data_IF_733595645715
#
_entry.id   IF_733595645715
#
_cell.length_a   1.000
_cell.length_b   1.000
_cell.length_c   1.000
_cell.angle_alpha   90.00
_cell.angle_beta   90.00
_cell.angle_gamma   90.00
#
_symmetry.space_group_name_H-M   'P 1'
#
loop_
_entity.id
_entity.type
_entity.pdbx_description
1 polymer ?
#
# COMPACT_ATOMS: atom_id res chain seq x y z
N UNK A 1 24.79 3.43 10.56
CA UNK A 1 24.52 3.00 9.31
C UNK A 1 22.83 3.69 9.82
N UNK A 2 22.03 4.13 8.69
CA UNK A 2 20.87 4.41 8.98
C UNK A 2 19.75 3.21 8.46
N UNK A 3 19.55 2.33 8.71
CA UNK A 3 18.77 1.55 8.58
C UNK A 3 17.48 2.04 8.04
N UNK A 4 17.16 1.43 6.80
CA UNK A 4 16.19 2.31 6.27
C UNK A 4 14.91 1.39 6.61
N UNK A 5 13.83 1.34 7.46
CA UNK A 5 12.84 0.24 7.99
C UNK A 5 11.80 -0.08 6.56
N UNK A 6 11.26 -0.89 6.62
CA UNK A 6 10.03 -1.05 5.77
C UNK A 6 9.02 -1.51 6.30
N UNK A 7 7.86 -0.88 5.53
CA UNK A 7 6.78 -1.04 6.21
C UNK A 7 5.91 -1.58 5.22
N UNK A 8 5.65 -3.26 5.28
CA UNK A 8 4.13 -3.68 5.17
C UNK A 8 3.15 -2.82 5.12
N UNK A 9 2.34 -2.93 3.93
CA UNK A 9 1.26 -1.40 4.14
C UNK A 9 -0.19 -2.09 3.75
N UNK A 10 -0.71 -2.67 4.63
CA UNK A 10 -2.23 -2.99 3.71
C UNK A 10 -3.45 -1.77 4.36
N UNK A 11 -4.13 -2.04 2.86
CA UNK A 11 -4.91 -1.13 2.37
C UNK A 11 -6.26 -1.00 2.85
N UNK A 12 -6.55 -2.32 2.60
CA UNK A 12 -8.44 -2.99 2.97
C UNK A 12 -8.50 -2.87 3.85
N UNK A 13 -9.44 -2.03 4.70
CA UNK A 13 -9.41 -1.77 6.26
C UNK A 13 -8.78 -0.66 7.06
N UNK A 14 -7.77 -0.35 6.93
CA UNK A 14 -5.87 -0.04 7.16
C UNK A 14 -6.01 0.94 6.59
N UNK A 15 -6.57 1.27 5.46
CA UNK A 15 -6.64 2.57 4.96
C UNK A 15 -7.56 2.98 4.06
N UNK A 16 -8.23 2.11 3.76
CA UNK A 16 -9.33 2.40 2.45
C UNK A 16 -10.64 1.88 3.88
N UNK A 17 -10.66 2.64 4.76
CA UNK A 17 -11.83 2.29 5.43
C UNK A 17 -13.23 2.62 5.39
N UNK A 18 -13.87 1.38 5.18
CA UNK A 18 -15.47 1.42 4.59
C UNK A 18 -16.61 2.60 5.04
N UNK A 19 -16.28 3.21 5.23
CA UNK A 19 -17.02 4.30 5.17
C UNK A 19 -17.71 5.40 4.36
N UNK A 20 -16.53 5.45 2.54
CA UNK A 20 -16.43 6.47 1.92
C UNK A 20 -16.31 5.49 0.41
N UNK A 21 -15.81 3.91 0.61
CA UNK A 21 -15.07 3.67 -0.71
C UNK A 21 -15.89 2.34 -0.65
N UNK A 22 -16.26 2.30 -2.09
CA UNK A 22 -16.48 0.64 -2.48
C UNK A 22 -15.17 0.38 -3.29
N UNK A 23 -14.82 -0.79 -3.21
CA UNK A 23 -13.61 -0.84 -3.50
C UNK A 23 -13.62 -1.97 -4.94
N UNK A 24 -14.99 -1.95 -5.46
CA UNK A 24 -15.09 -2.26 -6.78
C UNK A 24 -15.03 -0.67 -7.60
N UNK A 25 -15.68 0.47 -6.77
CA UNK A 25 -15.99 1.88 -8.19
C UNK A 25 -14.61 2.06 -7.99
N UNK A 26 -13.17 2.04 -7.60
CA UNK A 26 -11.91 2.39 -7.83
C UNK A 26 -11.38 1.27 -8.51
N UNK A 27 -11.68 0.17 -8.90
CA UNK A 27 -11.23 -1.12 -9.66
C UNK A 27 -11.91 -0.95 -11.27
N UNK A 28 -13.04 -0.16 -11.11
CA UNK A 28 -13.89 -0.20 -12.49
C UNK A 28 -13.19 1.43 -12.83
N UNK A 29 -13.19 2.12 -11.92
CA UNK A 29 -12.72 3.77 -12.75
C UNK A 29 -11.27 4.01 -13.15
N UNK A 30 -10.42 2.51 -12.27
CA UNK A 30 -9.12 2.32 -12.85
C UNK A 30 -9.57 1.39 -14.36
N UNK A 31 -9.97 0.69 -14.30
CA UNK A 31 -9.90 -0.09 -15.04
C UNK A 31 -10.71 0.10 -16.48
N UNK A 32 -11.75 1.16 -16.37
CA UNK A 32 -12.35 2.37 -17.31
C UNK A 32 -11.18 3.59 -18.00
N UNK A 33 -10.30 3.28 -17.44
CA UNK A 33 -9.37 4.32 -17.67
C UNK A 33 -10.50 6.05 -17.83
N UNK A 34 -11.49 6.22 -16.73
CA UNK A 34 -11.92 6.89 -16.69
C UNK A 34 -11.77 8.17 -15.45
N UNK A 35 -10.59 7.76 -14.80
CA UNK A 35 -9.72 8.14 -13.62
C UNK A 35 -9.96 9.69 -13.51
N UNK A 36 -9.83 10.70 -14.33
CA UNK A 36 -10.26 11.97 -14.34
C UNK A 36 -11.69 12.64 -14.42
N UNK A 37 -12.16 11.81 -14.57
CA UNK A 37 -13.67 12.41 -14.69
C UNK A 37 -14.42 12.22 -13.18
N UNK A 38 -13.44 11.65 -12.34
CA UNK A 38 -14.00 11.62 -11.00
C UNK A 38 -12.73 12.22 -10.04
N UNK A 39 -12.31 13.29 -9.88
CA UNK A 39 -11.36 13.77 -8.89
C UNK A 39 -11.25 13.46 -8.04
N UNK A 40 -12.54 13.82 -7.66
CA UNK A 40 -12.83 13.94 -5.83
C UNK A 40 -13.19 12.50 -5.15
N UNK A 41 -13.41 11.17 -6.28
CA UNK A 41 -13.36 9.75 -5.33
C UNK A 41 -12.35 9.60 -5.05
N UNK A 42 -11.00 10.33 -5.49
CA UNK A 42 -9.52 9.29 -5.46
C UNK A 42 -9.06 9.91 -4.09
N UNK A 43 -9.88 10.98 -3.19
CA UNK A 43 -9.78 12.12 -2.22
C UNK A 43 -9.98 11.41 -0.92
N UNK A 44 -11.11 10.33 -1.53
CA UNK A 44 -12.38 9.57 -0.28
C UNK A 44 -11.88 8.57 -0.23
N UNK A 45 -10.99 8.20 -0.95
CA UNK A 45 -10.86 6.25 -1.23
C UNK A 45 -10.04 5.96 -0.04
N UNK A 46 -9.10 7.01 0.58
CA UNK A 46 -8.50 6.50 1.91
C UNK A 46 -8.68 7.74 2.54
N UNK A 47 -8.83 7.20 3.77
CA UNK A 47 -9.25 8.10 4.95
C UNK A 47 -7.99 8.87 5.27
N UNK A 48 -8.88 10.11 6.11
CA UNK A 48 -7.86 11.36 5.65
C UNK A 48 -7.02 11.79 6.92
N UNK A 49 -7.57 11.10 7.92
CA UNK A 49 -6.41 10.95 9.19
C UNK A 49 -5.36 9.65 9.06
N UNK A 50 -5.70 8.49 8.87
CA UNK A 50 -4.90 7.67 8.45
C UNK A 50 -3.52 8.00 7.21
N UNK A 51 -3.75 8.56 6.03
CA UNK A 51 -3.04 9.02 5.11
C UNK A 51 -1.90 9.98 5.97
N UNK A 52 -2.50 11.07 6.65
CA UNK A 52 -1.81 11.63 7.54
C UNK A 52 -0.96 11.16 8.72
N UNK A 53 -1.46 10.32 9.50
CA UNK A 53 -0.52 9.46 10.13
C UNK A 53 0.46 9.30 9.27
N UNK A 54 0.14 8.45 8.07
CA UNK A 54 1.66 7.38 7.45
C UNK A 54 2.39 8.75 6.76
N UNK A 55 1.76 9.88 6.24
CA UNK A 55 2.92 11.17 6.03
C UNK A 55 3.97 11.59 7.41
N UNK A 56 2.97 11.72 8.73
CA UNK A 56 3.73 11.93 9.82
C UNK A 56 5.43 11.07 9.79
N UNK A 57 5.00 9.45 9.94
CA UNK A 57 5.80 8.60 10.26
C UNK A 57 6.54 8.37 8.94
N UNK A 58 6.07 8.60 7.67
CA UNK A 58 7.45 8.64 6.45
C UNK A 58 8.08 9.81 6.50
N UNK A 59 8.06 11.35 7.17
CA UNK A 59 8.50 12.24 7.63
C UNK A 59 9.76 11.79 8.82
N UNK A 60 9.17 11.08 9.67
CA UNK A 60 10.53 10.92 10.57
C UNK A 60 11.04 9.38 10.79
N UNK A 61 10.60 8.62 9.36
CA UNK A 61 11.73 7.31 9.77
C UNK A 61 12.22 6.83 8.23
N UNK A 62 11.29 7.88 7.25
CA UNK A 62 11.91 7.88 5.62
C UNK A 62 11.49 6.19 5.53
N UNK A 63 10.77 5.75 5.86
CA UNK A 63 10.65 4.18 5.17
C UNK A 63 10.68 3.98 3.79
N UNK A 64 11.03 2.55 3.76
CA UNK A 64 10.71 1.89 1.91
C UNK A 64 9.41 0.87 2.50
N UNK A 65 8.32 0.81 1.34
CA UNK A 65 7.13 0.49 1.51
C UNK A 65 7.12 -1.12 0.62
N UNK A 66 6.62 -2.06 1.13
CA UNK A 66 5.54 -2.87 0.41
C UNK A 66 4.30 -3.03 0.35
N UNK A 67 3.37 -3.48 -0.67
CA UNK A 67 2.19 -3.21 -0.18
C UNK A 67 1.86 -4.51 -0.03
N UNK A 68 1.17 -5.05 1.11
CA UNK A 68 0.33 -6.54 1.08
C UNK A 68 -1.24 -6.48 1.15
N UNK A 69 -1.69 -5.51 0.27
CA UNK A 69 -2.93 -5.64 0.29
C UNK A 69 -3.50 -6.24 -0.73
N UNK A 70 -5.13 -6.76 -0.81
CA UNK A 70 -5.72 -7.30 -1.66
C UNK A 70 -5.79 -6.61 -2.95
N UNK A 71 -5.55 -5.27 -3.25
CA UNK A 71 -5.88 -4.62 -4.20
C UNK A 71 -4.78 -5.01 -5.47
N UNK A 72 -3.36 -5.55 -4.98
CA UNK A 72 -1.83 -5.84 -5.57
C UNK A 72 -2.37 -7.41 -6.59
N UNK A 73 -3.34 -7.65 -6.57
CA UNK A 73 -3.87 -8.67 -7.47
C UNK A 73 -4.69 -8.10 -8.57
N UNK A 74 -5.00 -6.84 -7.90
CA UNK A 74 -5.70 -5.91 -9.37
C UNK A 74 -5.10 -5.09 -10.09
N UNK A 75 -4.16 -4.61 -9.41
CA UNK A 75 -3.47 -3.18 -10.02
C UNK A 75 -1.97 -3.88 -10.50
N UNK A 76 -1.19 -3.49 -11.46
CA UNK A 76 0.27 -3.60 -11.54
C UNK A 76 0.36 -2.25 -10.66
N UNK A 77 2.31 -2.56 -11.04
CA UNK A 77 3.04 -1.52 -10.71
C UNK A 77 2.35 0.02 -11.01
N UNK A 78 2.72 0.14 -11.91
CA UNK A 78 2.25 1.50 -12.80
C UNK A 78 0.56 2.37 -12.33
N UNK A 79 -0.53 1.28 -12.25
CA UNK A 79 -1.37 1.41 -11.54
C UNK A 79 -1.99 1.90 -10.19
N UNK A 80 -1.32 1.37 -9.43
CA UNK A 80 -1.04 1.12 -8.17
C UNK A 80 -0.10 2.98 -7.89
N UNK A 81 0.83 3.38 -8.78
CA UNK A 81 1.61 4.12 -8.33
C UNK A 81 0.70 5.05 -8.34
N UNK A 82 -0.31 5.20 -9.51
CA UNK A 82 -0.97 6.30 -10.42
C UNK A 82 -2.20 6.74 -9.55
N UNK A 83 -2.64 5.27 -8.75
CA UNK A 83 -3.58 5.53 -7.80
C UNK A 83 -3.25 6.16 -6.21
N UNK A 84 -1.75 5.53 -5.49
CA UNK A 84 -1.16 6.65 -5.01
C UNK A 84 -1.00 7.50 -5.13
N UNK A 85 -0.96 8.23 -5.95
CA UNK A 85 0.15 9.91 -6.31
C UNK A 85 -1.90 10.56 -6.45
N UNK A 86 -2.75 9.73 -6.19
CA UNK A 86 -3.94 10.47 -6.53
C UNK A 86 -4.92 10.96 -5.42
N UNK A 87 -4.35 9.47 -4.45
CA UNK A 87 -4.39 9.36 -3.07
C UNK A 87 -4.34 10.28 -1.90
N UNK A 88 -3.04 11.37 -2.93
CA UNK A 88 -2.23 12.59 -1.70
C UNK A 88 -1.08 10.97 -1.16
N UNK A 89 -0.78 10.01 -1.90
CA UNK A 89 0.30 9.00 -1.16
C UNK A 89 1.29 9.25 -2.22
N UNK A 90 1.55 10.19 -2.79
CA UNK A 90 2.89 10.34 -3.90
C UNK A 90 4.49 10.06 -2.71
N UNK A 91 4.36 9.98 -1.73
CA UNK A 91 5.56 9.38 -1.22
C UNK A 91 5.31 8.47 -0.39
N UNK A 92 4.71 7.50 -0.73
CA UNK A 92 4.46 5.92 -0.61
C UNK A 92 4.91 5.16 -2.08
N UNK A 93 4.85 5.91 -3.54
CA UNK A 93 4.64 5.53 -4.38
C UNK A 93 6.49 5.69 -5.17
N UNK A 94 6.95 6.34 -4.36
CA UNK A 94 8.39 7.26 -4.71
C UNK A 94 9.56 6.40 -4.07
N UNK A 95 8.51 5.50 -2.85
CA UNK A 95 9.43 4.72 -2.07
C UNK A 95 9.18 3.53 -1.79
N UNK A 96 8.28 3.05 -3.00
CA UNK A 96 8.38 1.77 -2.94
C UNK A 96 9.59 0.25 -2.90
N UNK A 97 9.85 -0.64 -2.58
CA UNK A 97 10.62 -1.58 -2.73
C UNK A 97 11.05 -2.06 -4.09
N UNK A 98 12.02 -2.15 -4.60
CA UNK A 98 12.00 -2.90 -5.78
C UNK A 98 10.93 -4.50 -6.08
N UNK A 99 11.00 -5.32 -4.83
CA UNK A 99 9.91 -5.99 -4.65
C UNK A 99 8.72 -5.20 -3.90
N UNK A 100 8.14 -4.38 -5.07
CA UNK A 100 6.36 -3.41 -4.18
C UNK A 100 5.71 -4.16 -3.68
N UNK A 101 5.21 -4.92 -3.71
CA UNK A 101 4.14 -6.05 -3.41
C UNK A 101 4.76 -7.53 -2.54
N UNK A 102 4.17 -8.14 -1.63
CA UNK A 102 3.84 -9.22 -1.44
C UNK A 102 3.68 -10.52 -2.35
N UNK A 103 4.30 -11.27 -2.91
CA UNK A 103 3.69 -12.67 -3.24
C UNK A 103 2.54 -13.38 -2.78
N UNK A 104 1.31 -12.43 -3.73
CA UNK A 104 -0.02 -13.61 -2.96
C UNK A 104 -0.59 -14.82 -3.86
N UNK A 105 -1.08 -15.46 -3.68
CA UNK A 105 -1.91 -16.33 -3.99
C UNK A 105 -3.59 -16.69 -3.64
N UNK A 106 -4.65 -17.42 -4.66
CA UNK A 106 -5.87 -17.28 -3.04
C UNK A 106 -5.80 -18.11 -2.19
N UNK A 107 -4.85 -18.90 -1.48
CA UNK A 107 -5.41 -19.21 -0.17
C UNK A 107 -3.91 -19.05 0.70
N UNK A 108 -3.15 -17.69 0.32
CA UNK A 108 -2.49 -16.86 1.27
C UNK A 108 -3.18 -16.67 2.41
N UNK A 109 -2.29 -16.44 3.65
CA UNK A 109 -2.87 -15.32 4.78
C UNK A 109 -1.46 -14.24 3.96
N UNK A 110 -2.07 -13.28 4.49
CA UNK A 110 -0.72 -12.28 4.72
C UNK A 110 0.09 -11.99 5.31
N UNK A 111 0.20 -12.71 6.10
CA UNK A 111 1.04 -13.48 7.07
C UNK A 111 2.26 -14.05 6.20
N UNK A 112 2.06 -14.99 5.72
CA UNK A 112 2.65 -16.21 4.68
C UNK A 112 3.31 -15.71 4.17
N UNK A 113 2.31 -14.35 3.12
CA UNK A 113 2.64 -13.53 2.14
C UNK A 113 3.79 -12.69 2.13
N UNK A 114 4.15 -11.85 3.43
CA UNK A 114 4.61 -11.04 4.30
C UNK A 114 6.41 -11.76 4.41
N UNK A 115 6.07 -13.28 5.36
CA UNK A 115 7.29 -14.30 5.62
C UNK A 115 7.89 -14.49 4.04
N UNK A 116 6.84 -14.88 3.03
CA UNK A 116 7.40 -15.21 1.80
C UNK A 116 8.23 -13.85 1.06
N UNK A 117 7.82 -13.05 1.62
CA UNK A 117 8.33 -11.32 0.92
C UNK A 117 9.97 -11.66 1.41
N UNK A 118 9.74 -12.00 3.07
CA UNK A 118 11.08 -11.45 3.81
C UNK A 118 12.21 -12.76 3.62
N UNK A 119 11.58 -13.96 3.09
CA UNK A 119 12.41 -14.70 3.01
C UNK A 119 13.32 -14.25 1.16
N UNK A 120 12.28 -13.96 0.40
CA UNK A 120 13.08 -14.29 -1.14
C UNK A 120 13.86 -12.60 -1.25
N UNK A 121 13.70 -11.66 -0.63
CA UNK A 121 14.98 -11.04 -0.48
C UNK A 121 15.91 -10.69 0.26
N UNK A 122 16.50 -12.16 0.75
CA UNK A 122 17.10 -12.52 1.65
C UNK A 122 17.42 -11.27 2.66
N UNK A 123 16.19 -11.01 3.21
CA UNK A 123 16.02 -10.51 4.53
C UNK A 123 17.39 -10.43 5.42
N UNK A 124 18.41 -9.50 5.44
CA UNK A 124 19.53 -9.08 6.92
C UNK A 124 18.85 -8.75 8.04
N UNK A 125 19.61 -9.24 9.22
CA UNK A 125 19.24 -8.97 10.50
C UNK A 125 18.66 -8.17 10.95
N UNK A 126 19.44 -7.18 9.99
CA UNK A 126 19.35 -5.58 10.44
C UNK A 126 18.80 -4.54 10.20
N UNK A 127 17.37 -5.07 9.31
CA UNK A 127 16.50 -4.15 8.61
C UNK A 127 15.18 -3.96 9.72
N UNK A 128 14.67 -3.49 10.28
CA UNK A 128 13.38 -3.30 10.95
C UNK A 128 12.44 -3.05 10.26
N UNK A 129 11.43 -3.70 10.45
CA UNK A 129 9.94 -3.61 9.80
C UNK A 129 8.70 -3.77 10.24
N UNK A 130 7.45 -2.90 10.13
CA UNK A 130 6.39 -2.65 10.42
C UNK A 130 5.34 -3.27 9.41
N UNK A 131 4.47 -3.75 10.39
CA UNK A 131 3.07 -4.21 10.05
C UNK A 131 2.10 -3.15 9.88
N UNK A 132 1.56 -2.71 9.25
CA UNK A 132 0.64 -1.96 9.30
C UNK A 132 -0.56 -2.86 8.49
N UNK A 133 -1.69 -3.19 9.34
CA UNK A 133 -2.91 -4.55 8.95
C UNK A 133 -3.90 -3.75 9.78
N UNK A 134 -5.23 -4.13 9.21
CA UNK A 134 -6.69 -3.84 9.93
C UNK A 134 -6.97 -5.28 10.97
N UNK A 135 -5.97 -6.39 11.05
CA UNK A 135 -6.14 -7.25 12.15
C UNK A 135 -5.22 -7.95 12.22
N UNK A 136 -4.86 -7.77 13.82
CA UNK A 136 -3.85 -8.06 14.27
C UNK A 136 -3.67 -9.98 14.51
#
# INVERSE_FOLDING_TARGET
MNLEPVIFLNFDDALAIHKFSDNARVLDVNAMAIVDAFPDLWLDVLDSAARRNLQTLHKEFQPRYVISSSWTSHLNLEEMERMLKRCGLKFVALNLRKQWCTPRNETSSRLSEIEAWLELEAWEEDHAYVIIDDHA
#
